data_IF_104255329083
#
_entry.id   IF_104255329083
#
_cell.length_a   1.000
_cell.length_b   1.000
_cell.length_c   1.000
_cell.angle_alpha   90.00
_cell.angle_beta   90.00
_cell.angle_gamma   90.00
#
_symmetry.space_group_name_H-M   'P 1'
#
loop_
_entity.id
_entity.type
_entity.pdbx_description
1 polymer ?
#
# COMPACT_ATOMS: atom_id res chain seq x y z
N UNK A 1 30.19 50.76 -49.79
CA UNK A 1 30.64 49.90 -49.95
C UNK A 1 30.97 49.83 -48.49
N UNK A 2 30.54 49.31 -47.31
CA UNK A 2 31.68 49.25 -46.65
C UNK A 2 30.48 48.98 -45.22
N UNK A 3 29.53 47.91 -45.31
CA UNK A 3 28.77 47.32 -43.99
C UNK A 3 28.81 46.16 -44.45
N UNK A 4 29.15 44.97 -44.91
CA UNK A 4 29.20 44.01 -45.72
C UNK A 4 30.41 43.37 -45.26
N UNK A 5 31.69 44.01 -44.82
CA UNK A 5 32.29 43.08 -44.40
C UNK A 5 32.80 42.95 -42.95
N UNK A 6 32.13 43.42 -41.95
CA UNK A 6 32.23 43.36 -40.67
C UNK A 6 31.18 41.92 -40.11
N UNK A 7 30.58 41.02 -40.75
CA UNK A 7 29.33 40.06 -40.63
C UNK A 7 29.92 39.07 -40.47
N UNK A 8 30.81 38.68 -41.08
CA UNK A 8 31.80 37.44 -41.54
C UNK A 8 32.51 37.19 -40.74
N UNK A 9 33.39 38.04 -39.81
CA UNK A 9 34.26 38.02 -39.30
C UNK A 9 33.90 37.49 -38.07
N UNK A 10 32.55 38.31 -37.57
CA UNK A 10 32.35 37.68 -36.19
C UNK A 10 31.95 36.36 -35.87
N UNK A 11 31.00 36.07 -37.28
CA UNK A 11 30.73 34.77 -36.89
C UNK A 11 31.59 33.56 -36.66
N UNK A 12 33.09 33.73 -37.13
CA UNK A 12 34.16 33.08 -37.07
C UNK A 12 34.49 32.36 -35.80
N UNK A 13 34.69 33.83 -35.13
CA UNK A 13 34.71 33.74 -33.87
C UNK A 13 33.70 33.07 -32.77
N UNK A 14 32.30 32.55 -33.16
CA UNK A 14 31.17 32.57 -32.24
C UNK A 14 31.76 30.99 -32.83
N UNK A 15 31.78 30.39 -33.82
CA UNK A 15 31.61 28.88 -34.35
C UNK A 15 32.80 28.50 -33.69
N UNK A 16 34.29 28.70 -33.68
CA UNK A 16 35.42 28.58 -33.03
C UNK A 16 35.26 28.61 -31.51
N UNK A 17 34.45 29.28 -31.12
CA UNK A 17 34.47 29.29 -29.45
C UNK A 17 33.09 28.26 -29.00
N UNK A 18 32.33 28.11 -29.97
CA UNK A 18 31.31 26.84 -29.82
C UNK A 18 31.97 25.37 -29.78
N UNK A 19 32.64 25.17 -30.71
CA UNK A 19 33.60 24.07 -31.08
C UNK A 19 34.58 23.62 -29.64
N UNK A 20 35.10 24.64 -29.61
CA UNK A 20 36.10 24.57 -27.94
C UNK A 20 35.57 24.29 -27.23
N UNK A 21 34.14 24.83 -26.67
CA UNK A 21 33.05 24.24 -25.32
C UNK A 21 32.77 23.42 -25.29
N UNK A 22 32.34 22.89 -26.90
CA UNK A 22 31.91 21.44 -26.87
C UNK A 22 32.69 20.37 -26.74
N UNK A 23 34.16 20.47 -27.47
CA UNK A 23 35.48 19.41 -26.58
C UNK A 23 35.43 19.83 -25.32
N UNK A 24 35.62 21.18 -24.88
CA UNK A 24 35.82 20.76 -23.25
C UNK A 24 35.21 19.91 -22.42
N UNK A 25 33.77 20.28 -22.99
CA UNK A 25 32.92 19.40 -22.15
C UNK A 25 33.12 17.88 -22.28
N UNK A 26 33.37 16.94 -23.37
CA UNK A 26 33.29 16.03 -23.76
C UNK A 26 34.41 15.86 -22.89
N UNK A 27 35.87 16.03 -22.90
CA UNK A 27 37.07 15.99 -22.45
C UNK A 27 36.52 16.27 -20.86
N UNK A 28 35.74 16.60 -20.33
CA UNK A 28 35.30 16.74 -18.84
C UNK A 28 34.54 15.56 -18.71
N UNK A 29 33.31 14.97 -18.87
CA UNK A 29 32.84 13.76 -19.39
C UNK A 29 33.64 12.38 -19.41
N UNK A 30 34.72 12.74 -20.15
CA UNK A 30 35.74 11.22 -20.09
C UNK A 30 36.69 11.54 -18.66
N UNK A 31 36.68 12.13 -18.35
CA UNK A 31 37.32 12.50 -16.84
C UNK A 31 36.65 12.01 -16.31
N UNK A 32 35.19 11.87 -16.20
CA UNK A 32 34.05 11.74 -14.80
C UNK A 32 33.96 10.21 -14.99
N UNK A 33 33.75 9.86 -16.14
CA UNK A 33 34.06 8.06 -16.53
C UNK A 33 35.03 7.34 -16.34
N UNK A 34 36.22 7.60 -15.89
CA UNK A 34 37.10 7.06 -15.91
C UNK A 34 37.53 7.26 -13.97
N UNK A 35 36.67 8.36 -13.19
CA UNK A 35 37.04 8.51 -11.98
C UNK A 35 36.26 8.12 -11.24
N UNK A 36 34.86 6.69 -11.51
CA UNK A 36 34.59 6.07 -11.35
C UNK A 36 34.85 5.16 -11.65
N UNK A 37 35.65 4.37 -12.03
CA UNK A 37 35.97 3.35 -12.37
C UNK A 37 37.42 2.66 -11.34
N UNK A 38 37.81 3.79 -10.69
CA UNK A 38 39.10 3.00 -9.81
C UNK A 38 38.63 3.44 -8.11
N UNK A 39 37.61 3.50 -8.02
CA UNK A 39 37.50 3.66 -7.07
C UNK A 39 36.63 2.54 -6.57
N UNK A 40 36.20 0.97 -7.35
CA UNK A 40 36.00 0.29 -7.25
C UNK A 40 36.76 -0.92 -6.82
N UNK A 41 37.82 -0.73 -7.22
CA UNK A 41 38.90 -1.62 -7.30
C UNK A 41 40.07 -1.76 -5.75
N UNK A 42 39.49 -0.44 -4.58
CA UNK A 42 40.29 -0.72 -3.48
C UNK A 42 39.35 -1.04 -2.19
N UNK A 43 38.60 -1.50 -1.82
CA UNK A 43 38.06 -2.17 -0.90
C UNK A 43 37.40 -3.78 -0.90
N UNK A 44 38.74 -4.37 -1.65
CA UNK A 44 38.15 -5.78 -1.27
C UNK A 44 39.73 -6.27 -0.54
N UNK A 45 39.60 -6.51 0.57
CA UNK A 45 40.81 -7.35 1.20
C UNK A 45 40.23 -7.14 2.81
N UNK A 46 39.83 -8.65 3.62
CA UNK A 46 39.96 -9.02 4.31
C UNK A 46 38.41 -9.61 5.22
N UNK A 47 38.52 -10.97 5.20
CA UNK A 47 38.11 -12.33 5.90
C UNK A 47 38.14 -13.67 5.08
N UNK A 48 38.93 -14.23 5.18
CA UNK A 48 38.65 -15.63 5.22
C UNK A 48 38.04 -16.51 5.58
N UNK A 49 37.36 -16.86 5.49
CA UNK A 49 36.11 -18.28 5.94
C UNK A 49 35.70 -19.10 5.04
N UNK A 50 36.44 -20.32 4.51
CA UNK A 50 35.88 -21.55 4.07
C UNK A 50 34.84 -21.73 3.19
N UNK A 51 34.73 -22.15 1.85
CA UNK A 51 33.94 -22.33 1.19
C UNK A 51 33.46 -23.49 1.48
N UNK A 52 32.68 -24.49 1.77
CA UNK A 52 32.35 -25.79 0.96
C UNK A 52 30.88 -26.08 0.57
N UNK A 53 31.69 -27.13 -0.64
CA UNK A 53 29.92 -27.00 -1.46
C UNK A 53 29.61 -28.40 -0.74
N UNK A 54 28.40 -28.92 -1.29
CA UNK A 54 27.99 -29.53 -1.16
C UNK A 54 27.20 -30.78 -2.41
N UNK A 55 27.92 -31.45 -3.34
CA UNK A 55 27.39 -32.30 -3.93
C UNK A 55 27.52 -33.57 -3.48
N UNK A 56 26.56 -34.53 -3.95
CA UNK A 56 26.43 -35.96 -3.02
C UNK A 56 26.57 -36.53 -2.10
N UNK A 57 25.19 -36.56 -1.81
CA UNK A 57 24.88 -38.15 -0.93
C UNK A 57 23.63 -38.73 -1.43
N UNK A 58 23.10 -39.95 -2.33
CA UNK A 58 21.95 -40.23 -2.49
C UNK A 58 21.73 -41.71 -1.92
N UNK A 59 21.01 -42.63 -1.72
CA UNK A 59 20.49 -43.47 -1.55
C UNK A 59 20.70 -44.42 0.25
N UNK A 60 19.49 -44.43 0.99
CA UNK A 60 18.49 -45.37 0.50
C UNK A 60 17.49 -45.23 1.73
N UNK A 61 16.03 -45.63 1.07
CA UNK A 61 15.04 -46.55 1.72
C UNK A 61 14.01 -45.92 2.81
N UNK A 62 13.11 -45.56 2.65
CA UNK A 62 11.74 -46.08 2.87
C UNK A 62 10.66 -47.09 3.69
N UNK A 63 10.14 -46.78 4.47
CA UNK A 63 9.05 -47.61 4.92
C UNK A 63 7.69 -46.57 5.18
N UNK A 64 6.74 -46.47 4.18
CA UNK A 64 5.07 -47.30 4.21
C UNK A 64 4.83 -46.43 5.66
N UNK A 65 3.41 -45.10 5.36
CA UNK A 65 2.68 -45.58 6.32
C UNK A 65 1.45 -44.59 5.17
N UNK A 66 0.34 -45.41 5.06
CA UNK A 66 -0.42 -44.93 3.74
C UNK A 66 -1.58 -44.84 4.87
N UNK A 67 -2.44 -43.38 5.23
CA UNK A 67 -3.34 -43.68 6.09
C UNK A 67 -4.39 -42.58 5.01
N UNK A 68 -5.89 -42.89 4.56
CA UNK A 68 -7.11 -42.55 3.62
C UNK A 68 -7.95 -41.03 3.98
N UNK A 69 -8.24 -40.97 3.18
CA UNK A 69 -9.12 -39.94 2.68
C UNK A 69 -10.23 -39.59 3.90
N UNK A 70 -10.38 -38.37 4.23
CA UNK A 70 -11.89 -37.39 4.68
C UNK A 70 -11.85 -36.52 3.63
N UNK A 71 -13.03 -36.16 2.55
CA UNK A 71 -13.67 -35.26 2.13
C UNK A 71 -14.15 -34.38 3.23
N UNK A 72 -13.93 -33.14 3.37
CA UNK A 72 -14.91 -32.14 4.13
C UNK A 72 -15.28 -30.59 2.80
N UNK A 73 -16.52 -30.94 2.54
CA UNK A 73 -16.75 -29.64 1.80
C UNK A 73 -16.90 -28.62 2.88
N UNK A 74 -16.67 -27.63 2.51
CA UNK A 74 -16.91 -26.41 3.54
C UNK A 74 -17.22 -24.94 2.73
N UNK A 75 -18.30 -24.81 2.56
CA UNK A 75 -18.82 -23.24 1.96
C UNK A 75 -18.67 -22.32 2.53
N UNK A 76 -17.70 -21.41 2.27
CA UNK A 76 -17.68 -19.90 2.61
C UNK A 76 -18.70 -19.27 3.32
N UNK A 77 -18.85 -19.20 4.23
CA UNK A 77 -20.29 -17.76 5.09
C UNK A 77 -19.73 -16.71 4.71
N UNK A 78 -20.30 -15.68 4.07
CA UNK A 78 -20.30 -14.34 4.02
C UNK A 78 -22.19 -14.04 4.71
N UNK A 79 -22.20 -12.82 5.00
CA UNK A 79 -23.46 -12.16 5.71
C UNK A 79 -23.77 -13.15 7.22
N UNK A 80 -23.59 -11.66 8.22
CA UNK A 80 -24.63 -11.66 9.19
C UNK A 80 -24.31 -9.79 9.86
N UNK A 81 -25.70 -9.00 9.02
CA UNK A 81 -25.48 -7.93 9.81
C UNK A 81 -26.99 -8.51 10.88
N UNK A 82 -26.78 -7.19 12.09
CA UNK A 82 -27.92 -6.81 12.60
C UNK A 82 -28.60 -7.89 13.77
N UNK A 83 -28.08 -7.66 15.37
CA UNK A 83 -28.93 -7.99 15.93
C UNK A 83 -28.74 -6.47 17.08
N UNK A 84 -29.93 -5.99 17.40
CA UNK A 84 -29.34 -4.98 18.19
C UNK A 84 -29.97 -5.25 19.91
N UNK A 85 -28.86 -5.14 20.43
CA UNK A 85 -29.15 -5.70 22.06
C UNK A 85 -30.12 -4.66 22.98
N UNK A 86 -31.02 -5.27 23.50
CA UNK A 86 -32.18 -4.62 24.34
C UNK A 86 -31.79 -4.26 25.81
N UNK A 87 -31.65 -2.93 26.05
CA UNK A 87 -31.94 -2.42 27.42
C UNK A 87 -32.28 -2.83 29.04
N UNK A 88 -31.68 -3.44 29.78
CA UNK A 88 -32.73 -4.26 30.87
C UNK A 88 -32.24 -3.33 32.25
N UNK A 89 -33.42 -2.59 32.46
CA UNK A 89 -33.39 -1.88 33.53
C UNK A 89 -33.24 -1.92 35.20
N UNK A 90 -32.20 -2.18 35.64
CA UNK A 90 -32.49 -2.42 37.05
C UNK A 90 -31.94 -1.58 38.34
N UNK A 91 -33.22 -1.03 38.71
CA UNK A 91 -33.54 -0.36 39.95
C UNK A 91 -33.12 -0.78 41.42
N UNK A 92 -32.51 -0.31 42.20
CA UNK A 92 -32.23 -0.18 43.22
C UNK A 92 -33.27 -0.98 44.22
N UNK A 93 -33.27 -2.05 45.04
CA UNK A 93 -34.01 -1.85 46.31
C UNK A 93 -33.30 -1.82 47.94
N UNK A 94 -34.19 -0.58 48.72
CA UNK A 94 -33.76 -0.20 49.81
C UNK A 94 -34.36 -1.24 50.91
N UNK A 95 -33.62 -1.78 51.41
CA UNK A 95 -34.55 -1.40 53.55
C UNK A 95 -33.31 -1.56 54.50
N UNK A 96 -34.00 -0.78 55.35
CA UNK A 96 -32.73 -0.55 56.56
C UNK A 96 -32.89 -1.51 57.98
N UNK A 97 -31.70 -1.38 58.57
CA UNK A 97 -32.02 -1.54 60.31
C UNK A 97 -30.64 -0.76 60.61
N UNK A 98 -31.48 0.07 61.77
CA UNK A 98 -30.82 1.00 62.81
C UNK A 98 -29.79 0.09 63.97
N UNK A 99 -28.63 0.31 64.34
CA UNK A 99 -28.48 1.08 65.33
C UNK A 99 -27.42 2.49 65.98
N UNK A 100 -28.39 3.34 66.83
CA UNK A 100 -26.79 4.03 67.36
C UNK A 100 -25.58 3.77 68.34
N UNK A 101 -25.07 4.89 68.27
CA UNK A 101 -24.93 5.40 69.50
C UNK A 101 -23.65 6.76 69.34
N UNK A 102 -24.21 8.03 69.97
CA UNK A 102 -23.43 8.87 70.40
C UNK A 102 -22.57 10.01 69.47
N UNK A 103 -22.78 11.31 70.11
CA UNK A 103 -22.45 12.90 69.84
C UNK A 103 -20.93 12.87 70.36
N UNK A 104 -20.46 13.90 69.70
CA UNK A 104 -20.28 14.98 70.34
C UNK A 104 -19.05 15.95 69.49
N UNK A 105 -19.28 17.44 69.51
CA UNK A 105 -18.26 18.44 69.74
C UNK A 105 -17.63 18.77 68.37
N UNK A 106 -18.28 20.47 67.62
CA UNK A 106 -16.99 21.13 66.97
C UNK A 106 -16.45 22.39 68.24
N UNK A 107 -15.82 23.12 68.23
CA UNK A 107 -16.34 24.25 66.80
C UNK A 107 -15.01 24.65 65.90
N UNK A 108 -15.19 24.64 64.30
CA UNK A 108 -14.97 25.98 64.07
C UNK A 108 -13.75 27.12 63.81
N UNK A 109 -12.83 27.44 62.79
CA UNK A 109 -12.24 27.92 62.25
C UNK A 109 -10.98 29.43 62.43
N UNK A 110 -9.56 29.28 62.49
CA UNK A 110 -9.51 30.29 61.89
C UNK A 110 -8.20 31.01 60.65
N UNK A 111 -8.66 32.08 60.19
CA UNK A 111 -7.94 32.54 59.03
C UNK A 111 -6.70 32.61 59.21
N UNK A 112 -5.61 32.08 58.40
CA UNK A 112 -4.44 33.40 58.06
C UNK A 112 -3.81 33.04 56.92
N UNK A 113 -3.39 34.33 55.78
CA UNK A 113 -3.30 34.64 54.57
C UNK A 113 -1.56 34.16 54.11
N UNK A 114 -1.46 34.51 53.04
CA UNK A 114 -0.50 33.61 52.21
C UNK A 114 1.13 34.12 52.71
N UNK A 115 2.25 33.24 52.45
CA UNK A 115 4.01 33.42 52.30
C UNK A 115 4.24 32.67 51.27
N UNK A 116 4.69 32.78 50.48
CA UNK A 116 5.60 31.79 48.85
C UNK A 116 6.70 31.41 50.09
N UNK A 117 7.06 30.21 49.50
CA UNK A 117 8.04 29.68 49.59
C UNK A 117 8.02 27.99 48.73
N UNK A 118 8.91 28.38 47.66
CA UNK A 118 9.72 27.32 46.78
C UNK A 118 9.48 26.17 47.37
N UNK A 119 8.97 24.82 47.38
CA UNK A 119 10.01 23.23 47.24
C UNK A 119 9.70 22.78 45.95
N UNK A 120 10.79 22.46 45.35
CA UNK A 120 10.86 21.67 44.31
C UNK A 120 9.91 20.36 43.60
N UNK A 121 9.29 20.43 42.85
CA UNK A 121 8.70 19.14 42.21
C UNK A 121 10.09 18.20 41.90
N UNK A 122 9.76 17.30 42.61
CA UNK A 122 10.42 15.89 42.66
C UNK A 122 9.50 15.71 41.32
N UNK A 123 10.67 15.10 40.15
CA UNK A 123 9.89 14.83 39.18
C UNK A 123 10.06 13.22 39.59
N UNK A 124 8.77 12.26 39.46
CA UNK A 124 8.94 10.70 39.59
C UNK A 124 9.26 10.53 38.39
N UNK A 125 10.78 10.16 38.18
CA UNK A 125 11.24 8.98 37.21
C UNK A 125 10.63 8.07 37.50
N UNK A 126 10.13 7.64 36.18
CA UNK A 126 8.85 6.36 36.21
C UNK A 126 10.47 5.58 35.83
N UNK A 127 11.43 4.70 36.87
CA UNK A 127 12.18 4.09 36.46
C UNK A 127 11.82 2.33 35.91
N UNK A 128 11.12 2.30 34.67
CA UNK A 128 10.93 1.04 34.23
C UNK A 128 11.78 1.02 32.83
N UNK A 129 13.30 1.04 33.45
CA UNK A 129 14.10 0.80 32.87
C UNK A 129 14.44 -0.48 31.91
N UNK A 130 13.01 -0.70 31.04
CA UNK A 130 13.27 -2.32 30.58
C UNK A 130 14.06 -1.86 28.78
N UNK A 131 15.37 -2.24 28.72
CA UNK A 131 15.79 -2.17 27.58
C UNK A 131 15.02 -2.26 26.54
N UNK A 132 14.41 -1.51 25.82
CA UNK A 132 13.32 -1.69 24.83
C UNK A 132 14.08 -2.13 23.36
N UNK A 133 14.22 -3.03 23.25
CA UNK A 133 14.89 -3.45 21.95
C UNK A 133 14.11 -2.99 20.52
N UNK A 134 14.77 -2.73 19.39
CA UNK A 134 14.32 -1.98 18.50
C UNK A 134 14.30 -2.99 17.55
N UNK A 135 13.22 -2.67 16.45
CA UNK A 135 13.27 -3.09 15.49
C UNK A 135 12.68 -1.96 13.89
N UNK A 136 14.58 -1.89 13.33
CA UNK A 136 14.67 -0.85 12.75
C UNK A 136 14.42 -1.44 11.14
N UNK A 137 13.70 -0.70 10.26
CA UNK A 137 13.68 -0.44 8.78
C UNK A 137 13.56 0.67 8.22
N UNK A 138 14.12 0.63 7.20
CA UNK A 138 14.40 1.75 6.18
C UNK A 138 13.70 1.92 5.25
N UNK A 139 13.00 3.24 4.88
CA UNK A 139 11.79 3.33 3.65
C UNK A 139 13.07 3.59 2.77
N UNK A 140 12.33 2.76 1.44
CA UNK A 140 13.19 3.21 0.16
C UNK A 140 11.55 3.38 -1.21
N UNK A 141 11.81 3.61 -2.30
CA UNK A 141 11.39 3.86 -2.89
C UNK A 141 10.07 4.85 -3.02
N UNK A 142 8.43 4.84 -3.37
CA UNK A 142 8.00 5.31 -3.30
C UNK A 142 6.31 5.24 -2.49
N UNK A 143 5.37 5.64 -2.24
CA UNK A 143 4.55 5.41 -1.56
C UNK A 143 3.79 4.07 -1.36
N UNK A 144 3.39 3.20 -2.25
CA UNK A 144 3.11 1.78 -2.20
C UNK A 144 4.28 0.90 -1.13
N UNK A 145 5.78 1.07 -1.85
CA UNK A 145 6.93 0.52 -0.82
C UNK A 145 6.96 1.19 0.74
N UNK A 146 6.32 2.20 0.83
CA UNK A 146 6.85 2.61 2.13
C UNK A 146 5.37 2.21 3.08
N UNK A 147 4.17 2.14 2.58
CA UNK A 147 3.13 1.52 3.36
C UNK A 147 3.61 -0.08 3.17
N UNK A 148 4.24 -0.41 2.69
CA UNK A 148 4.60 -2.22 2.66
C UNK A 148 5.81 -2.41 3.97
N UNK A 149 6.81 -1.49 4.01
CA UNK A 149 7.62 -1.27 4.96
C UNK A 149 6.98 -0.97 6.19
N UNK A 150 5.89 -0.17 6.08
CA UNK A 150 5.37 0.49 7.43
C UNK A 150 4.67 -1.00 8.22
N UNK A 151 3.57 -1.31 7.42
CA UNK A 151 2.78 -2.50 7.50
C UNK A 151 3.14 -3.75 8.12
N UNK A 152 4.68 -4.07 7.68
CA UNK A 152 4.59 -5.57 7.32
C UNK A 152 6.06 -5.49 9.16
N UNK A 153 6.81 -3.93 9.24
CA UNK A 153 7.46 -3.42 10.03
C UNK A 153 6.95 -3.65 11.24
N UNK A 154 5.74 -2.87 11.33
CA UNK A 154 4.68 -2.75 12.44
C UNK A 154 4.35 -4.08 13.10
N UNK A 155 4.13 -5.19 12.49
CA UNK A 155 3.84 -6.55 12.63
C UNK A 155 4.69 -6.99 13.05
N UNK A 156 5.86 -7.03 12.22
CA UNK A 156 7.36 -7.47 13.03
C UNK A 156 7.31 -6.87 14.22
N UNK A 157 7.40 -5.89 14.66
CA UNK A 157 7.83 -5.38 15.85
C UNK A 157 6.78 -5.62 16.92
N UNK A 158 5.42 -5.81 16.68
CA UNK A 158 4.71 -6.57 17.46
C UNK A 158 4.63 -7.54 17.62
N UNK A 159 5.28 -8.65 16.92
CA UNK A 159 5.47 -10.05 16.85
C UNK A 159 6.58 -10.39 18.36
N UNK A 160 7.64 -9.24 17.68
CA UNK A 160 8.70 -9.37 18.81
C UNK A 160 8.61 -8.80 20.32
N UNK A 161 7.90 -8.28 20.03
CA UNK A 161 7.91 -6.91 21.25
C UNK A 161 8.66 -5.76 21.28
N UNK A 162 8.85 -5.37 20.15
CA UNK A 162 10.06 -4.50 20.64
C UNK A 162 9.76 -2.81 19.82
N UNK A 163 10.12 -2.04 19.56
CA UNK A 163 9.74 -0.71 19.52
C UNK A 163 10.62 -0.93 17.85
N UNK A 164 9.10 -0.04 17.01
CA UNK A 164 9.33 0.22 15.40
C UNK A 164 10.13 1.62 15.27
N UNK A 165 11.48 1.19 14.51
CA UNK A 165 12.18 2.39 13.86
C UNK A 165 12.25 2.59 12.81
N UNK A 166 11.38 3.61 12.22
CA UNK A 166 11.31 3.69 10.50
C UNK A 166 12.50 4.86 10.18
N UNK A 167 13.25 4.68 9.48
CA UNK A 167 14.44 4.86 9.18
C UNK A 167 14.18 5.65 8.10
N UNK A 168 14.61 6.81 7.84
CA UNK A 168 14.10 7.88 6.27
C UNK A 168 13.05 7.88 5.87
N UNK A 169 11.89 7.16 6.72
CA UNK A 169 10.44 7.76 6.84
C UNK A 169 9.61 9.03 6.59
N UNK A 170 10.72 10.10 7.10
CA UNK A 170 9.62 11.17 6.97
C UNK A 170 8.35 11.46 6.22
N UNK A 171 8.82 11.08 4.80
CA UNK A 171 7.81 11.55 4.07
C UNK A 171 6.62 10.47 4.13
N UNK A 172 6.46 9.27 4.68
CA UNK A 172 5.12 9.12 5.23
C UNK A 172 4.94 9.89 6.12
N UNK A 173 5.29 10.58 7.26
CA UNK A 173 4.28 11.51 8.20
C UNK A 173 3.70 12.55 7.38
N UNK A 174 3.42 12.93 6.24
CA UNK A 174 3.06 13.40 5.40
C UNK A 174 1.62 13.04 4.64
N UNK A 175 1.67 11.65 4.48
CA UNK A 175 0.40 11.02 4.33
C UNK A 175 -0.22 10.23 5.40
N UNK A 176 0.06 10.04 6.36
CA UNK A 176 -0.68 9.04 7.61
C UNK A 176 -0.92 9.80 8.47
N UNK A 177 -2.00 9.15 9.40
CA UNK A 177 -1.82 10.66 10.98
C UNK A 177 -0.92 9.53 12.21
N UNK A 178 -0.59 8.11 11.93
CA UNK A 178 0.22 7.98 12.63
C UNK A 178 1.55 8.41 12.51
N UNK A 179 1.91 9.09 14.24
CA UNK A 179 3.20 9.65 14.18
C UNK A 179 4.51 8.42 14.00
N UNK A 180 5.14 8.22 12.76
CA UNK A 180 6.27 7.57 13.10
C UNK A 180 7.36 8.66 13.88
N UNK A 181 7.48 8.13 15.21
CA UNK A 181 8.48 8.78 16.20
C UNK A 181 9.84 9.06 15.50
N UNK A 182 10.33 10.10 15.46
CA UNK A 182 11.83 10.11 15.05
C UNK A 182 12.70 10.60 16.44
N UNK A 183 13.15 9.46 16.95
CA UNK A 183 13.31 9.05 18.11
C UNK A 183 14.83 9.29 17.95
N UNK A 184 15.70 9.88 18.43
CA UNK A 184 17.11 10.22 18.13
C UNK A 184 18.14 8.85 18.81
N UNK A 185 17.85 8.71 20.18
CA UNK A 185 18.38 7.87 20.84
C UNK A 185 17.86 6.39 20.42
N UNK A 186 16.25 6.40 20.18
CA UNK A 186 16.03 4.61 19.29
C UNK A 186 16.80 4.61 17.75
N UNK A 187 17.11 5.83 17.22
CA UNK A 187 17.62 5.34 15.93
C UNK A 187 19.04 5.20 15.88
N UNK A 188 19.67 5.83 16.98
CA UNK A 188 21.20 5.19 17.31
C UNK A 188 21.58 4.15 18.09
N UNK A 189 20.57 3.53 18.50
CA UNK A 189 20.46 1.89 18.67
C UNK A 189 20.35 1.08 17.26
N UNK A 190 19.39 1.65 16.47
CA UNK A 190 19.79 0.98 14.98
C UNK A 190 21.26 0.82 14.24
N UNK A 191 21.86 1.52 14.88
CA UNK A 191 23.47 1.09 14.19
C UNK A 191 24.07 0.13 14.70
N UNK A 192 23.63 -0.44 16.20
CA UNK A 192 24.53 -1.48 17.02
C UNK A 192 23.24 -2.78 16.97
N UNK A 193 22.47 -2.63 15.94
CA UNK A 193 21.44 -3.76 15.76
C UNK A 193 21.69 -4.82 14.73
N UNK A 194 21.79 -5.68 14.84
CA UNK A 194 21.92 -7.03 14.24
C UNK A 194 21.06 -7.05 13.00
N UNK A 195 21.99 -7.01 11.72
CA UNK A 195 21.25 -6.92 10.21
C UNK A 195 20.66 -8.39 10.12
N UNK A 196 19.70 -8.31 9.45
CA UNK A 196 18.63 -9.40 8.40
C UNK A 196 18.34 -8.96 7.70
N UNK A 197 18.33 -10.19 6.19
CA UNK A 197 18.65 -9.45 4.56
C UNK A 197 17.22 -10.42 4.34
N UNK A 198 16.33 -9.68 4.45
CA UNK A 198 14.85 -10.31 3.15
C UNK A 198 14.84 -9.88 2.16
N UNK A 199 16.08 -10.96 1.25
CA UNK A 199 17.06 -10.32 -0.20
C UNK A 199 15.68 -10.23 -0.88
N UNK A 200 14.35 -11.04 -1.05
CA UNK A 200 13.58 -10.94 -2.16
C UNK A 200 12.39 -10.25 -2.14
N UNK A 201 11.99 -9.41 -2.84
CA UNK A 201 10.42 -8.53 -2.81
C UNK A 201 9.84 -9.47 -2.83
N UNK A 202 8.37 -9.39 -2.14
CA UNK A 202 7.36 -10.47 -2.54
C UNK A 202 7.06 -11.85 -2.27
N UNK A 203 8.00 -11.96 -1.27
CA UNK A 203 8.29 -13.63 -0.70
C UNK A 203 8.19 -12.99 0.91
N UNK A 204 6.98 -14.01 1.56
CA UNK A 204 7.07 -14.30 3.07
C UNK A 204 8.12 -15.14 3.66
N UNK A 205 9.27 -14.48 4.21
CA UNK A 205 10.10 -15.52 5.89
C UNK A 205 9.63 -15.58 6.56
N UNK A 206 9.18 -16.72 6.77
CA UNK A 206 8.60 -17.23 8.24
C UNK A 206 9.57 -17.34 9.32
N UNK A 207 11.38 -17.20 9.13
CA UNK A 207 11.95 -17.15 9.68
C UNK A 207 12.31 -15.89 10.56
N UNK A 208 11.35 -14.57 9.91
CA UNK A 208 11.10 -13.08 10.79
C UNK A 208 10.39 -13.36 11.51
N UNK A 209 9.41 -14.06 12.01
CA UNK A 209 8.66 -13.99 12.98
C UNK A 209 9.11 -15.28 13.74
N UNK A 210 10.50 -15.89 13.92
CA UNK A 210 10.92 -16.50 14.98
C UNK A 210 12.59 -16.12 15.10
N UNK A 211 12.79 -14.63 15.14
CA UNK A 211 13.95 -14.16 15.29
C UNK A 211 14.40 -14.20 16.59
N UNK A 212 15.23 -14.79 17.52
CA UNK A 212 14.99 -14.10 19.24
C UNK A 212 14.51 -13.15 19.24
N UNK A 213 13.74 -13.10 20.77
CA UNK A 213 13.17 -11.98 21.29
C UNK A 213 14.14 -11.77 22.45
N UNK A 214 14.21 -10.13 22.51
CA UNK A 214 15.26 -9.13 23.69
C UNK A 214 16.42 -9.36 22.98
N UNK A 215 16.56 -9.15 21.65
CA UNK A 215 17.33 -8.29 20.21
C UNK A 215 17.10 -7.18 19.79
N UNK A 216 17.88 -6.49 18.96
CA UNK A 216 17.56 -5.03 18.57
C UNK A 216 17.84 -5.90 16.99
N UNK A 217 17.21 -5.19 15.77
CA UNK A 217 17.20 -5.86 14.33
C UNK A 217 17.64 -4.67 13.43
N UNK A 218 17.68 -4.70 12.53
CA UNK A 218 18.14 -4.12 11.33
C UNK A 218 17.38 -4.89 10.39
N UNK A 219 15.86 -4.53 9.64
CA UNK A 219 16.06 -5.52 8.59
C UNK A 219 15.26 -4.68 7.32
N UNK A 220 16.48 -5.14 6.43
CA UNK A 220 16.53 -4.79 5.34
C UNK A 220 15.90 -5.81 4.08
N UNK A 221 14.82 -5.18 2.64
CA UNK A 221 14.40 -5.65 2.14
C UNK A 221 13.24 -5.03 1.90
N UNK A 222 12.49 -5.68 1.16
CA UNK A 222 11.21 -4.98 0.97
C UNK A 222 9.64 -5.51 1.77
N UNK A 223 9.58 -6.23 2.31
CA UNK A 223 8.90 -7.25 2.87
C UNK A 223 7.34 -7.01 2.46
N UNK A 224 7.24 -7.09 1.16
CA UNK A 224 5.88 -7.11 0.24
C UNK A 224 5.47 -8.37 0.39
N UNK A 225 4.38 -9.03 1.52
CA UNK A 225 3.29 -9.76 1.57
C UNK A 225 2.40 -9.34 2.91
N UNK A 226 1.11 -9.85 2.37
CA UNK A 226 0.16 -9.95 3.25
C UNK A 226 0.37 -10.60 3.99
N UNK A 227 0.96 -11.75 4.14
CA UNK A 227 1.47 -12.77 5.38
C UNK A 227 2.00 -12.00 6.72
N UNK A 228 2.94 -10.84 6.61
CA UNK A 228 3.36 -10.43 7.53
C UNK A 228 2.25 -9.66 8.56
N UNK A 229 1.21 -9.11 8.10
CA UNK A 229 0.21 -8.32 8.78
C UNK A 229 -1.24 -8.58 8.55
N UNK A 230 -1.57 -9.79 8.32
CA UNK A 230 -2.79 -10.47 7.98
C UNK A 230 -3.27 -10.95 9.34
N UNK A 231 -2.40 -11.38 10.50
CA UNK A 231 -3.08 -11.70 11.73
C UNK A 231 -2.86 -10.79 12.57
N UNK A 232 -3.18 -9.61 12.25
CA UNK A 232 -2.77 -7.99 12.94
C UNK A 232 -3.50 -7.13 12.20
N UNK A 233 -4.58 -7.79 11.08
CA UNK A 233 -5.20 -6.53 10.25
C UNK A 233 -5.93 -4.99 10.34
N UNK A 234 -6.36 -5.57 11.63
CA UNK A 234 -6.91 -3.98 12.19
C UNK A 234 -5.95 -3.16 12.97
N UNK A 235 -5.08 -3.85 13.05
CA UNK A 235 -4.07 -2.44 13.63
C UNK A 235 -3.24 -2.13 12.47
N UNK A 236 -2.78 -2.93 11.25
CA UNK A 236 -2.30 -2.36 10.28
C UNK A 236 -3.21 -0.98 10.03
N UNK A 237 -4.59 -1.30 9.67
CA UNK A 237 -5.57 -0.79 9.15
C UNK A 237 -5.92 0.82 9.86
N UNK A 238 -5.82 0.41 11.48
CA UNK A 238 -5.28 1.94 11.89
C UNK A 238 -4.46 2.68 11.83
N UNK A 239 -3.23 1.73 11.60
CA UNK A 239 -1.79 2.61 11.54
C UNK A 239 -1.88 3.23 9.75
N UNK A 240 -2.14 2.97 9.30
CA UNK A 240 -2.43 3.23 7.92
C UNK A 240 -4.01 4.40 7.41
N UNK A 241 -4.20 4.98 8.63
CA UNK A 241 -4.92 6.04 8.32
C UNK A 241 -4.23 6.98 7.94
N UNK A 242 -4.68 7.08 6.83
CA UNK A 242 -4.42 8.62 5.97
C UNK A 242 -4.80 9.72 6.57
N UNK A 243 -3.88 10.97 6.45
CA UNK A 243 -4.40 12.61 6.98
C UNK A 243 -5.46 12.96 6.38
N UNK A 244 -6.33 13.48 7.45
CA UNK A 244 -7.93 14.19 7.04
C UNK A 244 -8.05 15.08 5.60
N UNK A 245 -6.95 15.83 5.59
CA UNK A 245 -7.10 16.47 4.24
C UNK A 245 -6.88 15.79 3.28
N UNK A 246 -6.38 14.93 3.24
CA UNK A 246 -6.22 13.70 1.94
C UNK A 246 -7.20 13.09 2.04
N UNK A 247 -8.13 12.50 3.12
CA UNK A 247 -9.28 11.69 3.06
C UNK A 247 -10.44 13.01 2.67
N UNK A 248 -10.40 14.09 3.12
CA UNK A 248 -11.31 15.30 2.48
C UNK A 248 -11.13 15.11 0.98
N UNK A 249 -10.06 15.38 0.40
CA UNK A 249 -10.07 15.76 -0.94
C UNK A 249 -10.50 14.34 -1.77
N UNK A 250 -9.85 13.23 -1.04
CA UNK A 250 -10.75 11.97 -1.87
C UNK A 250 -12.27 12.08 -2.02
N UNK A 251 -12.25 11.71 -0.78
CA UNK A 251 -13.99 12.07 -0.61
C UNK A 251 -14.78 12.95 -1.30
N UNK A 252 -14.31 14.37 -1.46
CA UNK A 252 -14.83 15.15 -2.61
C UNK A 252 -14.56 14.78 -3.72
N UNK A 253 -13.91 14.47 -4.43
CA UNK A 253 -13.87 13.62 -5.73
C UNK A 253 -14.54 12.58 -5.87
N UNK A 254 -14.53 11.61 -5.39
CA UNK A 254 -15.43 10.48 -4.85
C UNK A 254 -17.15 10.47 -5.00
N UNK A 255 -17.45 11.95 -4.50
CA UNK A 255 -18.46 12.69 -4.06
C UNK A 255 -19.08 13.00 -5.80
N UNK A 256 -18.14 13.68 -6.17
CA UNK A 256 -18.48 14.30 -7.81
C UNK A 256 -18.40 12.94 -8.43
N UNK A 257 -17.86 11.99 -8.46
CA UNK A 257 -17.86 10.81 -8.99
C UNK A 257 -18.93 10.01 -9.22
N UNK A 258 -19.86 10.18 -7.82
CA UNK A 258 -20.89 9.30 -7.43
C UNK A 258 -22.60 10.52 -8.34
N UNK A 259 -22.37 11.86 -7.60
CA UNK A 259 -22.79 12.47 -8.43
C UNK A 259 -23.20 12.27 -10.14
N UNK A 260 -21.98 12.38 -10.50
CA UNK A 260 -22.15 12.58 -12.35
C UNK A 260 -22.77 10.84 -12.66
N UNK A 261 -22.45 9.75 -11.98
CA UNK A 261 -22.95 8.52 -12.56
C UNK A 261 -24.15 8.40 -12.33
N UNK A 262 -24.84 8.90 -11.56
CA UNK A 262 -26.40 8.32 -11.42
C UNK A 262 -26.83 7.31 -11.19
N UNK A 263 -25.73 6.40 -9.82
CA UNK A 263 -26.11 5.47 -9.63
C UNK A 263 -25.51 4.26 -10.21
N UNK A 264 -24.54 4.32 -11.20
CA UNK A 264 -23.79 2.98 -12.08
C UNK A 264 -22.89 2.86 -10.62
N UNK A 265 -22.91 1.56 -10.92
CA UNK A 265 -21.35 0.70 -10.24
C UNK A 265 -19.94 0.99 -10.56
N UNK A 266 -19.18 2.38 -9.67
CA UNK A 266 -17.68 2.73 -10.00
C UNK A 266 -16.84 1.62 -9.86
N UNK A 267 -16.05 1.25 -10.73
CA UNK A 267 -14.90 0.58 -10.80
C UNK A 267 -13.75 1.30 -11.11
N UNK A 268 -12.76 1.36 -9.60
CA UNK A 268 -11.21 1.62 -10.05
C UNK A 268 -10.92 1.44 -10.48
N UNK A 269 -9.93 1.97 -11.80
CA UNK A 269 -9.34 1.11 -12.52
C UNK A 269 -7.38 2.08 -12.40
N UNK A 270 -6.57 1.14 -12.12
CA UNK A 270 -4.74 1.80 -11.90
C UNK A 270 -4.08 0.94 -13.28
N UNK A 271 -3.46 2.66 -13.48
CA UNK A 271 -2.74 2.03 -15.15
C UNK A 271 -1.21 1.91 -14.60
N UNK A 272 -0.47 1.56 -14.55
CA UNK A 272 0.83 1.24 -14.35
C UNK A 272 1.60 1.12 -15.35
N UNK A 273 2.33 1.84 -16.12
CA UNK A 273 3.19 1.67 -17.43
C UNK A 273 4.57 2.46 -16.80
N UNK A 274 5.04 3.75 -17.82
CA UNK A 274 5.75 4.58 -16.90
C UNK A 274 7.29 3.75 -16.96
N UNK A 275 7.89 3.29 -15.89
CA UNK A 275 9.22 2.70 -16.03
C UNK A 275 8.98 1.43 -16.11
N UNK A 276 7.35 0.46 -16.02
CA UNK A 276 7.56 -0.94 -16.64
C UNK A 276 7.45 -1.13 -18.40
N UNK A 277 7.88 -0.05 -19.01
CA UNK A 277 7.97 -0.29 -20.52
C UNK A 277 9.67 -0.34 -20.84
N UNK A 278 10.39 -0.04 -19.95
CA UNK A 278 11.91 0.72 -19.94
C UNK A 278 12.45 -1.27 -20.06
N UNK A 279 13.36 -1.34 -20.92
CA UNK A 279 14.06 -2.36 -21.79
C UNK A 279 14.28 -3.12 -19.99
N UNK A 280 15.25 -2.54 -19.60
CA UNK A 280 15.30 -3.32 -18.51
C UNK A 280 14.72 -3.97 -17.43
N UNK A 281 13.16 -3.37 -16.87
CA UNK A 281 12.07 -4.05 -16.77
C UNK A 281 11.78 -5.33 -17.39
N UNK A 282 12.02 -5.41 -18.67
CA UNK A 282 11.81 -6.71 -19.43
C UNK A 282 12.38 -7.64 -19.13
N UNK A 283 14.18 -7.50 -19.52
CA UNK A 283 14.63 -8.19 -19.62
C UNK A 283 14.98 -8.75 -18.24
N UNK A 284 15.06 -8.21 -17.11
CA UNK A 284 14.65 -9.01 -16.09
C UNK A 284 13.35 -9.99 -15.79
N UNK A 285 12.37 -10.22 -16.50
CA UNK A 285 11.26 -10.55 -16.85
C UNK A 285 9.48 -9.92 -15.74
N UNK A 286 9.90 -8.52 -15.66
CA UNK A 286 8.78 -7.44 -15.85
C UNK A 286 7.77 -7.35 -16.44
N UNK A 287 6.53 -7.59 -16.31
CA UNK A 287 5.59 -7.39 -17.31
C UNK A 287 4.84 -5.93 -17.43
N UNK A 288 4.35 -5.15 -18.07
CA UNK A 288 3.09 -3.81 -17.87
C UNK A 288 2.03 -4.71 -18.51
N UNK A 289 0.98 -4.22 -17.60
CA UNK A 289 -0.36 -5.06 -18.12
C UNK A 289 -1.07 -4.29 -19.64
N UNK A 290 -1.36 -5.56 -20.81
CA UNK A 290 -1.46 -5.04 -21.83
C UNK A 290 -3.04 -4.14 -22.11
N UNK A 291 -3.40 -3.87 -23.17
CA UNK A 291 -4.70 -3.36 -23.04
C UNK A 291 -5.74 -4.51 -23.24
N UNK A 292 -6.13 -5.70 -23.82
CA UNK A 292 -6.58 -6.97 -23.47
C UNK A 292 -7.05 -7.29 -21.90
N UNK A 293 -5.93 -7.45 -21.22
CA UNK A 293 -6.28 -7.30 -19.96
C UNK A 293 -6.91 -6.12 -19.48
N UNK A 294 -6.85 -5.37 -19.32
CA UNK A 294 -7.88 -4.28 -18.74
C UNK A 294 -9.69 -4.52 -19.65
N UNK A 295 -9.25 -5.07 -21.09
CA UNK A 295 -10.53 -5.04 -21.77
C UNK A 295 -11.51 -6.46 -20.98
N UNK A 296 -10.63 -7.30 -20.76
CA UNK A 296 -11.10 -8.74 -20.18
C UNK A 296 -11.78 -8.42 -18.93
N UNK A 297 -10.61 -7.64 -17.84
CA UNK A 297 -11.27 -7.08 -16.59
C UNK A 297 -12.02 -6.26 -16.53
N UNK A 298 -12.88 -5.37 -17.22
CA UNK A 298 -13.84 -4.18 -17.66
C UNK A 298 -14.58 -5.37 -17.57
N UNK A 299 -14.92 -5.82 -18.81
CA UNK A 299 -15.51 -7.21 -19.41
C UNK A 299 -16.62 -8.06 -17.92
N UNK A 300 -15.63 -8.60 -16.99
CA UNK A 300 -15.79 -9.32 -15.77
C UNK A 300 -16.69 -8.51 -15.12
N UNK A 301 -16.63 -7.47 -15.15
CA UNK A 301 -17.41 -6.60 -14.00
C UNK A 301 -18.49 -6.26 -14.49
N UNK A 302 -18.78 -5.74 -16.13
CA UNK A 302 -19.95 -5.25 -16.83
C UNK A 302 -21.03 -6.31 -16.85
N UNK A 303 -20.25 -8.05 -16.41
CA UNK A 303 -21.19 -9.10 -16.53
C UNK A 303 -21.85 -9.43 -15.47
N UNK A 304 -20.71 -9.32 -14.53
CA UNK A 304 -20.91 -9.64 -13.14
C UNK A 304 -22.02 -8.62 -12.40
N UNK A 305 -22.35 -7.17 -12.52
CA UNK A 305 -22.97 -6.04 -12.42
C UNK A 305 -23.87 -6.14 -13.18
N UNK A 306 -24.27 -6.56 -13.84
CA UNK A 306 -25.46 -6.67 -15.18
C UNK A 306 -26.15 -7.84 -14.79
N UNK A 307 -25.81 -9.49 -14.22
CA UNK A 307 -26.40 -10.20 -13.34
C UNK A 307 -27.45 -10.17 -12.21
N UNK A 308 -26.47 -9.30 -11.22
CA UNK A 308 -27.65 -8.63 -10.07
C UNK A 308 -28.81 -7.94 -10.03
N UNK A 309 -28.56 -7.25 -11.05
CA UNK A 309 -29.81 -6.47 -11.86
C UNK A 309 -30.93 -7.13 -11.96
N UNK A 310 -30.56 -8.50 -12.83
CA UNK A 310 -31.56 -9.24 -13.12
C UNK A 310 -31.68 -10.13 -12.34
N UNK A 311 -31.09 -10.46 -11.51
CA UNK A 311 -31.45 -11.41 -9.89
C UNK A 311 -32.28 -10.50 -9.28
N UNK A 312 -32.02 -9.17 -9.31
CA UNK A 312 -33.22 -8.07 -8.52
C UNK A 312 -34.35 -8.02 -8.78
N UNK A 313 -34.61 -8.41 -10.35
CA UNK A 313 -36.10 -8.63 -10.88
C UNK A 313 -36.81 -8.99 -10.72
N UNK A 314 -37.01 -10.28 -9.87
CA UNK A 314 -37.84 -11.84 -10.11
C UNK A 314 -38.70 -11.79 -9.34
N UNK A 315 -39.91 -11.25 -10.56
CA UNK A 315 -41.51 -10.53 -10.32
C UNK A 315 -42.25 -9.72 -11.05
N UNK A 316 -41.60 -8.79 -11.85
CA UNK A 316 -42.66 -8.70 -13.04
C UNK A 316 -42.94 -8.86 -14.00
N UNK A 317 -43.94 -10.01 -13.70
CA UNK A 317 -44.78 -10.55 -14.88
C UNK A 317 -44.18 -9.76 -16.24
N UNK A 318 -44.29 -10.60 -17.17
CA UNK A 318 -44.81 -9.46 -18.11
C UNK A 318 -46.16 -9.31 -18.99
N UNK A 319 -46.62 -9.24 -18.39
CA UNK A 319 -48.38 -8.49 -18.22
C UNK A 319 -48.50 -7.52 -17.95
N UNK A 320 -47.47 -6.42 -17.03
CA UNK A 320 -47.46 -5.08 -16.99
C UNK A 320 -46.97 -4.23 -17.51
N UNK A 321 -46.02 -4.56 -18.57
CA UNK A 321 -45.57 -3.70 -19.54
C UNK A 321 -46.20 -3.46 -20.93
N UNK A 322 -47.25 -4.04 -21.24
CA UNK A 322 -48.16 -3.29 -22.24
C UNK A 322 -49.04 -2.59 -21.94
N UNK A 323 -49.42 -1.78 -20.85
CA UNK A 323 -50.06 -0.52 -20.46
C UNK A 323 -49.45 0.80 -20.02
N UNK A 324 -48.32 0.67 -20.57
CA UNK A 324 -47.64 2.00 -20.94
C UNK A 324 -47.26 3.11 -22.06
N UNK A 325 -48.23 2.47 -23.27
CA UNK A 325 -48.48 2.52 -24.66
C UNK A 325 -49.21 3.72 -24.78
N UNK A 326 -48.65 4.91 -24.63
CA UNK A 326 -49.73 6.06 -24.23
C UNK A 326 -49.30 7.50 -23.74
N UNK A 327 -48.06 7.48 -24.42
CA UNK A 327 -47.70 9.30 -24.47
C UNK A 327 -46.39 9.39 -25.16
N UNK A 328 -46.42 9.92 -25.80
CA UNK A 328 -45.04 10.31 -26.94
C UNK A 328 -45.08 12.07 -26.32
N UNK A 329 -43.85 12.39 -25.75
CA UNK A 329 -43.21 13.36 -25.23
C UNK A 329 -42.90 13.67 -24.08
N UNK A 330 -42.00 13.23 -23.88
CA UNK A 330 -41.20 13.54 -22.60
C UNK A 330 -39.60 12.67 -22.41
N UNK A 331 -38.59 13.54 -23.79
CA UNK A 331 -37.51 13.70 -23.49
C UNK A 331 -37.10 11.65 -22.98
N UNK A 332 -36.26 11.32 -23.81
CA UNK A 332 -35.78 9.86 -23.21
C UNK A 332 -34.36 10.01 -23.29
N UNK A 333 -34.39 10.18 -21.22
CA UNK A 333 -33.28 9.52 -20.80
C UNK A 333 -32.24 8.38 -21.09
N UNK A 334 -31.24 9.07 -21.67
CA UNK A 334 -30.24 7.68 -22.27
C UNK A 334 -30.34 7.15 -20.61
N UNK A 335 -30.57 5.92 -20.67
CA UNK A 335 -30.10 4.74 -19.36
C UNK A 335 -28.46 4.83 -19.44
N UNK A 336 -28.01 5.24 -17.97
CA UNK A 336 -26.50 5.50 -17.77
C UNK A 336 -26.12 4.17 -17.79
N UNK A 337 -25.31 3.95 -18.08
CA UNK A 337 -24.19 2.93 -17.94
C UNK A 337 -24.21 2.27 -16.86
N UNK A 338 -24.32 0.98 -16.42
CA UNK A 338 -24.43 -0.24 -15.20
C UNK A 338 -23.43 0.19 -14.24
N UNK A 339 -22.15 0.28 -15.23
CA UNK A 339 -21.03 0.39 -14.82
C UNK A 339 -19.98 1.18 -15.76
N UNK A 340 -19.18 2.46 -14.54
CA UNK A 340 -18.50 3.24 -14.98
C UNK A 340 -17.24 3.06 -14.28
N UNK A 341 -16.07 3.26 -15.55
CA UNK A 341 -14.54 2.79 -15.00
C UNK A 341 -13.77 4.31 -15.06
N UNK A 342 -13.28 4.77 -13.33
CA UNK A 342 -12.65 5.66 -13.53
C UNK A 342 -11.04 5.37 -12.92
N UNK A 343 -10.57 5.97 -14.12
CA UNK A 343 -9.06 5.38 -14.51
C UNK A 343 -8.26 6.11 -13.47
N UNK A 344 -6.84 5.92 -12.84
CA UNK A 344 -6.03 6.47 -12.99
C UNK A 344 -4.86 5.91 -13.40
N UNK A 345 -3.77 6.98 -14.37
CA UNK A 345 -3.14 6.53 -15.49
C UNK A 345 -1.67 7.22 -14.74
N UNK A 346 -0.52 6.52 -14.15
CA UNK A 346 0.51 6.56 -13.74
C UNK A 346 1.70 6.76 -14.53
N UNK A 347 2.21 8.12 -14.66
CA UNK A 347 3.40 7.95 -15.49
C UNK A 347 3.27 8.26 -16.70
N UNK A 348 2.96 9.36 -17.43
CA UNK A 348 2.92 9.22 -19.11
C UNK A 348 2.61 8.21 -19.48
N UNK A 349 1.15 8.08 -19.19
CA UNK A 349 0.29 6.58 -19.53
C UNK A 349 -1.30 7.34 -19.98
N UNK A 350 -0.97 8.41 -19.85
CA UNK A 350 -2.43 9.17 -20.40
C UNK A 350 -2.87 9.40 -21.61
N UNK A 351 -2.18 9.27 -22.75
CA UNK A 351 -2.71 9.19 -24.01
C UNK A 351 -2.70 7.68 -24.45
N UNK A 352 -1.90 6.36 -23.38
CA UNK A 352 -1.98 5.43 -23.80
C UNK A 352 -3.55 5.18 -23.16
N UNK A 353 -3.58 5.29 -21.81
CA UNK A 353 -4.98 5.11 -21.32
C UNK A 353 -6.14 5.91 -22.33
N UNK A 354 -5.92 7.23 -22.90
CA UNK A 354 -7.14 7.63 -24.04
C UNK A 354 -7.63 6.54 -24.99
N UNK A 355 -6.33 6.21 -26.21
CA UNK A 355 -5.83 5.53 -27.08
C UNK A 355 -6.51 4.04 -26.73
N UNK A 356 -6.58 3.20 -26.03
CA UNK A 356 -6.46 1.71 -25.26
C UNK A 356 -7.83 1.71 -24.64
N UNK A 357 -8.49 2.69 -23.32
CA UNK A 357 -9.61 2.27 -22.93
C UNK A 357 -10.67 3.16 -23.16
N UNK A 358 -10.73 4.52 -24.10
CA UNK A 358 -11.42 4.97 -23.92
C UNK A 358 -12.33 4.59 -25.43
N UNK A 359 -12.17 3.62 -26.06
CA UNK A 359 -12.77 3.36 -27.23
C UNK A 359 -14.34 2.39 -26.68
N UNK A 360 -15.52 3.29 -27.01
CA UNK A 360 -16.86 3.06 -27.52
C UNK A 360 -17.61 2.19 -26.57
N UNK A 361 -17.31 1.12 -25.81
CA UNK A 361 -17.90 0.17 -25.15
C UNK A 361 -18.30 0.60 -23.62
N UNK A 362 -17.72 1.43 -22.82
CA UNK A 362 -17.71 1.29 -21.49
C UNK A 362 -17.89 3.07 -21.34
N UNK A 363 -18.63 3.19 -20.04
CA UNK A 363 -18.57 4.47 -19.67
C UNK A 363 -16.77 4.68 -18.53
N UNK A 364 -16.07 5.58 -19.53
CA UNK A 364 -14.78 5.61 -18.83
C UNK A 364 -14.59 7.19 -18.82
N UNK A 365 -14.18 7.22 -17.15
CA UNK A 365 -13.70 8.70 -17.00
C UNK A 365 -12.18 8.54 -16.39
N UNK A 366 -11.07 9.57 -17.03
CA UNK A 366 -10.40 9.53 -16.52
C UNK A 366 -10.23 10.62 -15.21
N UNK A 367 -9.24 10.27 -14.10
CA UNK A 367 -9.30 11.08 -12.92
C UNK A 367 -8.02 12.08 -13.71
N UNK A 368 -8.42 13.18 -12.81
CA UNK A 368 -7.83 14.17 -13.29
C UNK A 368 -6.25 14.22 -12.15
N UNK A 369 -4.63 14.63 -12.55
CA UNK A 369 -3.93 14.48 -11.90
C UNK A 369 -4.24 15.41 -10.12
N UNK A 370 -3.87 14.12 -9.56
CA UNK A 370 -3.54 14.01 -7.80
C UNK A 370 -1.98 13.99 -7.10
N UNK A 371 -2.31 13.99 -6.35
CA UNK A 371 -0.91 13.07 -5.57
C UNK A 371 -1.18 11.36 -5.40
N UNK A 372 -0.71 11.15 -5.40
CA UNK A 372 -0.85 9.60 -5.34
C UNK A 372 -1.20 8.99 -3.88
N UNK A 373 -1.01 9.88 -3.56
CA UNK A 373 -2.31 9.04 -1.58
C UNK A 373 -3.58 9.86 -1.81
N UNK A 374 -3.98 10.79 -2.89
CA UNK A 374 -5.08 11.29 -3.23
C UNK A 374 -6.20 10.37 -4.24
N UNK A 375 -5.23 9.83 -5.39
CA UNK A 375 -5.65 8.76 -6.35
C UNK A 375 -5.71 7.46 -5.34
N UNK A 376 -4.62 6.99 -4.68
CA UNK A 376 -4.77 5.95 -3.96
C UNK A 376 -6.43 5.60 -2.86
N UNK A 377 -6.63 6.66 -2.80
CA UNK A 377 -8.00 6.68 -1.51
C UNK A 377 -9.08 6.87 -2.59
N UNK A 378 -9.04 7.60 -3.35
CA UNK A 378 -10.22 7.95 -4.23
C UNK A 378 -10.36 6.17 -5.15
N UNK A 379 -8.98 5.45 -5.67
CA UNK A 379 -9.60 4.52 -6.38
C UNK A 379 -10.22 3.47 -5.52
N UNK A 380 -9.35 3.18 -3.54
CA UNK A 380 -10.12 2.06 -2.64
C UNK A 380 -11.42 2.85 -1.88
N UNK A 381 -11.96 3.92 -2.29
CA UNK A 381 -13.33 4.14 -1.89
C UNK A 381 -14.22 3.99 -2.98
N UNK A 382 -14.23 3.43 -4.51
CA UNK A 382 -14.63 2.91 -5.56
C UNK A 382 -15.23 1.80 -4.79
N UNK A 383 -16.89 1.08 -5.73
CA UNK A 383 -17.16 -0.07 -5.50
C UNK A 383 -16.29 -1.31 -5.42
N UNK A 384 -15.72 -1.37 -6.66
CA UNK A 384 -14.74 -2.63 -7.08
C UNK A 384 -13.91 -2.01 -7.78
N UNK A 385 -12.40 -2.38 -8.08
CA UNK A 385 -11.03 -2.32 -8.29
C UNK A 385 -10.80 -3.12 -9.08
N UNK A 386 -9.85 -2.62 -10.26
CA UNK A 386 -8.44 -3.23 -11.65
C UNK A 386 -7.65 -2.49 -11.36
N UNK A 387 -6.75 -4.04 -10.05
CA UNK A 387 -5.34 -3.33 -10.30
C UNK A 387 -4.46 -4.24 -11.54
N UNK A 388 -3.04 -3.52 -11.89
CA UNK A 388 -2.06 -3.70 -12.59
C UNK A 388 -0.59 -4.19 -11.79
N UNK A 389 -0.12 -3.38 -12.30
CA UNK A 389 1.12 -3.93 -11.44
C UNK A 389 1.90 -2.77 -10.56
N UNK A 390 2.70 -3.43 -9.86
CA UNK A 390 3.08 -2.73 -8.69
C UNK A 390 2.59 -2.36 -7.31
N UNK A 391 3.41 -2.09 -6.40
CA UNK A 391 3.02 -2.04 -5.06
C UNK A 391 1.71 -0.80 -4.60
N UNK A 392 1.66 0.46 -5.69
CA UNK A 392 0.72 1.42 -5.45
C UNK A 392 -0.66 0.54 -5.70
N UNK A 393 -0.52 -0.29 -7.07
CA UNK A 393 -1.89 -0.63 -7.37
C UNK A 393 -2.44 -1.57 -6.26
N UNK A 394 -1.58 -2.60 -5.78
CA UNK A 394 -1.35 -3.60 -4.60
C UNK A 394 -2.37 -2.61 -3.33
N UNK A 395 -1.63 -1.60 -3.41
CA UNK A 395 -2.11 -0.90 -1.65
C UNK A 395 -3.88 -0.52 -2.10
N UNK A 396 -4.09 0.02 -3.73
CA UNK A 396 -5.55 0.60 -3.49
C UNK A 396 -6.27 -1.04 -3.47
N UNK A 397 -5.96 -1.69 -3.91
CA UNK A 397 -6.65 -3.54 -3.66
C UNK A 397 -7.09 -4.00 -2.74
N UNK A 398 -5.87 -3.54 -1.36
CA UNK A 398 -5.88 -3.86 -0.07
C UNK A 398 -6.59 -3.59 0.63
N UNK A 399 -7.26 -1.60 0.63
CA UNK A 399 -7.59 -0.77 1.52
C UNK A 399 -9.18 -0.73 0.66
N UNK A 400 -9.21 -1.18 -0.67
CA UNK A 400 -10.50 -1.50 -1.59
C UNK A 400 -11.55 -2.75 -0.42
N UNK A 401 -12.70 -2.25 -0.45
CA UNK A 401 -13.47 -3.22 0.36
C UNK A 401 -14.22 -4.38 -0.35
N UNK A 402 -14.27 -3.75 -1.91
CA UNK A 402 -14.59 -4.15 -3.12
C UNK A 402 -14.36 -5.22 -3.71
N UNK A 403 -14.22 -6.38 -4.91
CA UNK A 403 -13.66 -6.72 -5.68
C UNK A 403 -13.04 -6.55 -6.21
N UNK A 404 -11.53 -7.14 -6.23
CA UNK A 404 -10.06 -7.04 -6.89
C UNK A 404 -9.88 -7.95 -7.63
N UNK A 405 -9.70 -7.49 -9.31
CA UNK A 405 -9.21 -8.17 -10.00
C UNK A 405 -7.54 -7.42 -10.31
N UNK A 406 -6.93 -8.25 -10.43
CA UNK A 406 -5.27 -7.91 -10.58
C UNK A 406 -4.64 -8.92 -12.09
N UNK A 407 -3.65 -8.43 -12.53
CA UNK A 407 -3.17 -8.84 -13.98
C UNK A 407 -2.07 -9.81 -13.12
N UNK A 408 -2.28 -11.26 -14.10
CA UNK A 408 -1.82 -12.45 -12.88
C UNK A 408 -0.32 -12.31 -14.09
N UNK A 409 0.25 -12.28 -15.32
CA UNK A 409 0.97 -12.50 -16.02
C UNK A 409 2.17 -10.77 -15.73
N UNK A 410 2.07 -11.08 -15.29
CA UNK A 410 3.38 -9.72 -14.68
C UNK A 410 4.53 -9.69 -14.62
N UNK A 411 5.03 -11.29 -13.99
CA UNK A 411 6.00 -11.83 -14.07
C UNK A 411 6.36 -12.99 -15.26
N UNK A 412 7.29 -12.56 -15.88
CA UNK A 412 7.80 -13.73 -17.04
C UNK A 412 8.12 -15.26 -15.85
N UNK A 413 7.58 -16.50 -16.78
CA UNK A 413 8.12 -17.53 -16.06
C UNK A 413 9.49 -18.02 -16.50
N UNK A 414 10.28 -18.27 -15.44
CA UNK A 414 11.95 -18.88 -15.68
C UNK A 414 12.67 -17.51 -15.73
N UNK A 415 11.72 -16.43 -16.18
CA UNK A 415 12.82 -15.00 -15.64
C UNK A 415 13.62 -14.81 -14.24
N UNK A 416 14.78 -13.74 -14.39
CA UNK A 416 15.49 -13.74 -13.00
C UNK A 416 14.25 -13.22 -11.93
N UNK A 417 13.28 -11.92 -12.41
CA UNK A 417 12.67 -11.73 -11.60
C UNK A 417 11.85 -12.93 -10.92
N UNK A 418 11.04 -13.74 -12.23
CA UNK A 418 10.32 -14.87 -11.66
C UNK A 418 10.57 -16.35 -10.63
N UNK A 419 12.26 -16.01 -10.91
CA UNK A 419 12.91 -16.86 -9.53
C UNK A 419 13.03 -16.53 -8.08
N UNK A 420 12.74 -14.76 -8.10
CA UNK A 420 12.54 -14.43 -6.79
C UNK A 420 10.51 -14.44 -6.43
N UNK A 421 10.12 -14.90 -6.83
CA UNK A 421 9.05 -14.98 -6.38
C UNK A 421 8.46 -16.15 -6.11
N UNK A 422 7.65 -16.53 -5.30
CA UNK A 422 7.20 -17.89 -4.87
C UNK A 422 6.65 -18.32 -5.62
N UNK A 423 5.86 -19.70 -5.34
CA UNK A 423 6.15 -20.43 -6.80
C UNK A 423 4.60 -20.38 -7.50
N UNK A 424 3.50 -19.35 -7.19
CA UNK A 424 2.35 -19.18 -7.58
C UNK A 424 1.75 -17.57 -7.24
N UNK A 425 2.91 -16.95 -6.68
CA UNK A 425 2.07 -14.90 -5.83
C UNK A 425 2.01 -15.13 -5.10
N UNK A 426 1.38 -16.78 -4.27
CA UNK A 426 0.76 -16.46 -3.25
C UNK A 426 1.16 -16.20 -2.13
N UNK A 427 2.36 -15.30 -1.75
CA UNK A 427 2.97 -14.49 -0.78
C UNK A 427 2.60 -13.25 -1.26
N UNK A 428 2.49 -12.37 -2.54
CA UNK A 428 2.40 -11.06 -2.94
C UNK A 428 0.90 -11.38 -3.03
N UNK A 429 -0.11 -11.99 -3.70
CA UNK A 429 -1.77 -11.88 -3.97
C UNK A 429 -2.32 -12.36 -3.16
N UNK A 430 -3.52 -11.62 -2.23
CA UNK A 430 -4.00 -12.14 -1.13
C UNK A 430 -5.24 -13.23 -2.08
N UNK A 431 -5.24 -14.13 -1.19
CA UNK A 431 -6.27 -15.12 -1.89
C UNK A 431 -7.88 -14.77 -2.82
N UNK A 432 -8.05 -14.04 -1.60
CA UNK A 432 -9.77 -13.42 -2.22
C UNK A 432 -9.52 -12.92 -3.53
N UNK A 433 -8.32 -12.39 -3.94
CA UNK A 433 -7.97 -11.53 -5.51
C UNK A 433 -8.72 -12.30 -6.53
N UNK A 434 -8.95 -11.80 -7.70
CA UNK A 434 -9.54 -12.72 -9.00
C UNK A 434 -8.32 -12.47 -9.87
N UNK A 435 -7.35 -13.16 -10.41
CA UNK A 435 -6.47 -12.96 -11.04
C UNK A 435 -7.20 -13.22 -12.55
N UNK A 436 -6.44 -12.18 -13.53
CA UNK A 436 -7.43 -12.22 -14.79
C UNK A 436 -5.78 -11.66 -15.66
N UNK A 437 -5.30 -12.31 -16.87
CA UNK A 437 -4.73 -12.75 -17.88
C UNK A 437 -4.77 -11.40 -18.50
#
# INVERSE_FOLDING_TARGET
MTCMLLHTSRMKYYLTAVICFTCILVCLDIIFVHGYFLSYLHFGRRTDVLAASPESCFLRKRQHAAVTQSTFLGTPLNNLRDCAVPSGKVRPTDDPRTSRITEAGGPRPKKLLPGERSRRRESVKSTENLTAHVLCHRCRGRLGNWLFHYASSLALAKRLNAHLVMLKCRRLNRTLESTITNDPDLEQQCADAEYVDARFCCVFYPALFDLPPNRSYVIDGYLQSWRYFSWCDAEVRKALTFKEKIVAKATSVVQTLRNASRGSVLVGVHVRRGDYLKEHMSEVGRKAAPANYFHRAMAYFQEKCGKRNKERRPGQSLQSAEAEFGREGELGKSRGSEVEFVVACADDAGNWCETNLLNKTAAVSILPPNSPAVDMLVLSMLDHVIISVGTFSWWVGYLSRGTVVYYKDFVEAGSRFGKEFGSNLSDYMPPSWIPIS
#
